data_IF_677142586331
#
_entry.id   IF_677142586331
#
_cell.length_a   1.000
_cell.length_b   1.000
_cell.length_c   1.000
_cell.angle_alpha   90.00
_cell.angle_beta   90.00
_cell.angle_gamma   90.00
#
_symmetry.space_group_name_H-M   'P 1'
#
loop_
_entity.id
_entity.type
_entity.pdbx_description
1 polymer ?
#
# COMPACT_ATOMS: atom_id res chain seq x y z
N UNK A 1 -13.68 13.92 -34.59
CA UNK A 1 -14.22 13.95 -33.68
C UNK A 1 -13.41 13.33 -32.67
N UNK A 2 -12.78 14.28 -31.39
CA UNK A 2 -12.67 13.58 -30.26
C UNK A 2 -13.49 12.14 -29.63
N UNK A 3 -12.52 11.25 -29.64
CA UNK A 3 -13.00 10.13 -29.01
C UNK A 3 -13.02 10.52 -27.47
N UNK A 4 -14.52 10.43 -26.97
CA UNK A 4 -15.33 10.71 -25.47
C UNK A 4 -14.35 9.77 -24.82
N UNK A 5 -14.18 10.14 -23.56
CA UNK A 5 -12.92 9.36 -22.61
C UNK A 5 -14.39 9.60 -21.31
N UNK A 6 -14.13 7.97 -21.06
CA UNK A 6 -15.05 7.65 -20.17
C UNK A 6 -14.59 7.44 -18.56
N UNK A 7 -14.86 7.82 -17.72
CA UNK A 7 -14.25 7.92 -16.30
C UNK A 7 -15.24 7.32 -15.17
N UNK A 8 -14.67 6.35 -14.52
CA UNK A 8 -15.52 5.84 -13.48
C UNK A 8 -15.47 6.66 -12.11
N UNK A 9 -16.43 7.77 -11.74
CA UNK A 9 -16.66 8.18 -10.24
C UNK A 9 -17.17 7.42 -9.05
N UNK A 10 -16.35 6.90 -8.50
CA UNK A 10 -16.79 5.87 -7.28
C UNK A 10 -16.90 6.77 -6.35
N UNK A 11 -18.08 7.27 -5.99
CA UNK A 11 -18.52 8.28 -4.75
C UNK A 11 -19.70 7.45 -3.85
N UNK A 12 -19.84 9.77 -3.42
CA UNK A 12 -21.18 9.39 -3.25
C UNK A 12 -22.66 9.77 -4.00
N UNK A 13 -21.89 9.58 -5.44
CA UNK A 13 -22.89 9.46 -6.39
C UNK A 13 -22.98 10.92 -7.32
N UNK A 14 -24.09 11.00 -8.28
CA UNK A 14 -23.46 12.21 -9.29
C UNK A 14 -25.00 13.19 -9.42
N UNK A 15 -24.92 13.92 -9.21
CA UNK A 15 -26.27 15.23 -9.47
C UNK A 15 -26.59 15.22 -10.68
N UNK A 16 -27.79 15.13 -11.62
CA UNK A 16 -27.85 15.25 -13.01
C UNK A 16 -28.55 16.86 -12.90
N UNK A 17 -28.97 17.57 -12.09
CA UNK A 17 -29.49 19.08 -12.06
C UNK A 17 -28.27 20.10 -11.81
N UNK A 18 -26.95 19.57 -11.50
CA UNK A 18 -25.87 20.39 -11.36
C UNK A 18 -24.54 20.39 -12.16
N UNK A 19 -24.75 18.61 -12.90
CA UNK A 19 -23.64 17.97 -13.96
C UNK A 19 -24.79 18.26 -15.16
N UNK A 20 -24.34 18.66 -16.31
CA UNK A 20 -24.96 18.65 -17.82
C UNK A 20 -25.29 16.33 -17.71
N UNK A 21 -26.59 16.48 -17.62
CA UNK A 21 -26.83 15.23 -17.80
C UNK A 21 -26.09 14.29 -18.91
N UNK A 22 -26.20 15.12 -20.21
CA UNK A 22 -25.26 13.98 -21.28
C UNK A 22 -23.68 13.91 -21.27
N UNK A 23 -23.28 14.45 -20.09
CA UNK A 23 -22.09 14.15 -19.68
C UNK A 23 -21.89 12.79 -18.77
N UNK A 24 -23.22 12.50 -18.10
CA UNK A 24 -23.97 10.93 -17.35
C UNK A 24 -23.83 9.91 -18.19
N UNK A 25 -23.01 8.95 -18.68
CA UNK A 25 -23.35 7.87 -19.34
C UNK A 25 -24.53 6.60 -18.81
N UNK A 26 -23.89 6.08 -17.28
CA UNK A 26 -24.41 5.35 -16.25
C UNK A 26 -24.59 6.31 -15.13
N UNK A 27 -25.38 5.09 -14.25
CA UNK A 27 -25.74 5.80 -12.70
C UNK A 27 -26.03 4.04 -12.32
N UNK A 28 -25.16 3.63 -11.52
CA UNK A 28 -25.13 3.05 -10.30
C UNK A 28 -24.99 3.05 -9.09
N UNK A 29 -25.58 2.44 -7.67
CA UNK A 29 -25.30 2.70 -6.95
C UNK A 29 -25.05 0.91 -6.39
N UNK A 30 -23.89 0.51 -5.13
CA UNK A 30 -23.38 -0.82 -4.58
C UNK A 30 -24.75 -0.65 -3.55
N UNK A 31 -25.42 -1.28 -3.24
CA UNK A 31 -26.47 -1.58 -2.17
C UNK A 31 -25.96 -1.84 -0.31
N UNK A 32 -26.59 -1.75 0.14
CA UNK A 32 -26.05 -2.46 1.47
C UNK A 32 -26.18 -4.17 1.36
N UNK A 33 -26.83 -4.37 0.56
CA UNK A 33 -26.53 -5.80 0.35
C UNK A 33 -25.02 -6.15 -0.73
N UNK A 34 -24.48 -5.29 -1.17
CA UNK A 34 -23.72 -5.33 -1.56
C UNK A 34 -24.10 -5.70 -3.48
N UNK A 35 -25.04 -5.61 -3.47
CA UNK A 35 -25.80 -5.51 -4.72
C UNK A 35 -25.36 -4.27 -5.60
N UNK A 36 -24.85 -4.58 -7.11
CA UNK A 36 -24.71 -3.87 -7.94
C UNK A 36 -25.98 -2.92 -9.02
N UNK A 37 -26.62 -2.35 -8.29
CA UNK A 37 -27.89 -1.94 -9.23
C UNK A 37 -27.50 -0.79 -9.66
N UNK A 38 -28.75 -0.18 -11.06
CA UNK A 38 -29.40 0.78 -11.54
C UNK A 38 -29.60 1.74 -10.66
N UNK A 39 -29.04 3.22 -10.55
CA UNK A 39 -29.22 4.28 -9.19
C UNK A 39 -30.69 4.77 -9.98
N UNK A 40 -31.58 4.63 -9.43
CA UNK A 40 -33.15 4.71 -10.27
C UNK A 40 -33.36 6.36 -9.23
N UNK A 41 -32.85 6.51 -8.01
CA UNK A 41 -33.62 7.35 -7.23
C UNK A 41 -33.05 8.81 -8.24
N UNK A 42 -33.89 9.53 -7.67
CA UNK A 42 -33.66 11.27 -7.94
C UNK A 42 -32.55 11.93 -6.51
N UNK A 43 -31.28 12.64 -7.21
CA UNK A 43 -30.53 13.28 -6.45
C UNK A 43 -31.32 14.20 -5.39
N UNK A 44 -31.17 14.25 -3.93
CA UNK A 44 -31.96 15.14 -2.97
C UNK A 44 -31.35 15.88 -3.14
N UNK A 45 -31.93 17.35 -2.04
CA UNK A 45 -30.95 18.65 -1.52
C UNK A 45 -30.11 18.35 -0.74
N UNK A 46 -30.55 16.95 0.08
CA UNK A 46 -29.72 16.23 1.61
C UNK A 46 -28.66 16.03 1.31
N UNK A 47 -28.20 15.46 -0.45
CA UNK A 47 -27.65 14.45 -0.86
C UNK A 47 -25.84 15.19 -0.62
N UNK A 48 -25.20 14.29 -0.16
CA UNK A 48 -23.95 14.74 0.51
C UNK A 48 -22.85 14.77 -1.29
N UNK A 49 -22.70 16.07 -1.88
CA UNK A 49 -22.45 16.43 -2.97
C UNK A 49 -21.07 16.24 -3.27
N UNK A 50 -20.02 15.53 -2.80
CA UNK A 50 -18.73 15.16 -2.75
C UNK A 50 -18.33 14.52 -4.14
N UNK A 51 -19.37 13.31 -4.84
CA UNK A 51 -18.65 12.65 -6.00
C UNK A 51 -19.00 14.14 -6.97
N UNK A 52 -20.52 14.64 -6.92
CA UNK A 52 -20.76 15.98 -7.92
C UNK A 52 -19.75 16.38 -8.02
N UNK A 53 -19.41 17.30 -7.09
CA UNK A 53 -18.02 17.96 -6.93
C UNK A 53 -16.64 17.60 -7.66
N UNK A 54 -16.22 16.36 -7.17
CA UNK A 54 -15.48 15.68 -7.87
C UNK A 54 -15.48 15.78 -9.64
N UNK A 55 -16.54 15.16 -10.10
CA UNK A 55 -16.65 15.46 -11.54
C UNK A 55 -17.20 17.01 -12.17
N UNK A 56 -17.42 17.68 -11.39
CA UNK A 56 -17.75 19.15 -12.26
C UNK A 56 -15.96 19.37 -12.16
N UNK A 57 -15.42 19.07 -10.89
CA UNK A 57 -13.36 19.41 -11.68
C UNK A 57 -13.08 18.67 -12.51
N UNK A 58 -13.20 17.53 -12.45
CA UNK A 58 -12.49 16.50 -13.90
C UNK A 58 -13.49 16.92 -15.35
N UNK A 59 -14.66 17.82 -15.19
CA UNK A 59 -15.28 18.10 -16.81
C UNK A 59 -14.19 19.20 -16.91
N UNK A 60 -14.13 20.32 -15.83
CA UNK A 60 -13.45 21.55 -16.04
C UNK A 60 -12.53 21.62 -16.44
N UNK A 61 -11.48 20.45 -16.39
CA UNK A 61 -10.08 20.48 -17.04
C UNK A 61 -10.20 18.97 -17.71
N UNK A 62 -10.96 18.38 -18.45
CA UNK A 62 -11.20 17.64 -19.44
C UNK A 62 -12.88 17.72 -19.71
N UNK A 63 -12.84 18.53 -20.81
CA UNK A 63 -13.82 19.06 -21.76
C UNK A 63 -15.25 17.56 -22.45
N UNK A 64 -13.91 16.79 -22.81
CA UNK A 64 -14.50 15.31 -23.36
C UNK A 64 -14.63 14.19 -22.79
N UNK A 65 -14.57 14.25 -21.31
CA UNK A 65 -14.62 13.44 -20.17
C UNK A 65 -16.36 13.31 -20.29
N UNK A 66 -16.97 11.74 -19.82
CA UNK A 66 -18.32 11.22 -19.82
C UNK A 66 -18.24 10.23 -19.00
N UNK A 67 -19.09 10.53 -17.42
CA UNK A 67 -18.75 10.17 -16.50
C UNK A 67 -19.70 8.47 -15.86
N UNK A 68 -19.23 8.01 -15.54
CA UNK A 68 -19.88 6.67 -15.21
C UNK A 68 -20.50 6.93 -13.24
N UNK A 69 -20.68 6.91 -12.89
CA UNK A 69 -21.08 7.12 -11.44
C UNK A 69 -22.04 5.97 -10.78
N UNK A 70 -21.22 5.45 -9.78
CA UNK A 70 -21.16 4.65 -8.82
C UNK A 70 -21.21 5.15 -7.20
N UNK A 71 -22.18 4.72 -6.59
CA UNK A 71 -22.47 5.37 -4.78
C UNK A 71 -22.09 4.26 -4.88
N UNK A 72 -21.18 4.38 -3.91
CA UNK A 72 -20.58 3.29 -2.81
C UNK A 72 -20.72 4.18 -1.34
N UNK A 73 -20.22 5.34 -1.02
CA UNK A 73 -20.93 5.93 -0.04
C UNK A 73 -22.20 6.69 0.13
N UNK A 74 -22.79 6.78 1.58
CA UNK A 74 -24.23 7.02 2.16
C UNK A 74 -23.98 8.76 2.29
N UNK A 75 -24.78 9.15 2.81
CA UNK A 75 -25.31 10.47 3.05
C UNK A 75 -24.09 11.03 3.83
N UNK A 76 -23.43 10.36 4.06
CA UNK A 76 -22.31 10.88 5.54
C UNK A 76 -20.84 10.83 4.81
N UNK A 77 -20.71 10.31 3.38
CA UNK A 77 -19.59 9.90 3.21
C UNK A 77 -19.21 8.82 3.21
N UNK A 78 -19.77 7.86 4.56
CA UNK A 78 -19.07 6.53 4.61
C UNK A 78 -19.61 5.50 3.84
N UNK A 79 -18.90 4.23 3.87
CA UNK A 79 -19.16 3.10 2.42
C UNK A 79 -18.04 2.29 3.63
N UNK A 80 -18.60 0.59 3.24
CA UNK A 80 -17.71 -0.20 3.38
C UNK A 80 -16.49 -1.19 2.42
N UNK A 81 -15.56 -1.29 2.52
CA UNK A 81 -14.34 -1.62 1.48
C UNK A 81 -15.25 -2.83 0.16
N UNK A 82 -16.24 -3.83 1.09
CA UNK A 82 -16.65 -4.89 0.36
C UNK A 82 -17.51 -4.33 -0.99
N UNK A 83 -17.99 -2.91 -1.02
CA UNK A 83 -18.74 -2.28 -1.72
C UNK A 83 -17.68 -1.66 -3.17
N UNK A 84 -16.46 -2.29 -2.71
CA UNK A 84 -15.75 -1.63 -4.04
C UNK A 84 -15.59 -2.77 -4.80
N UNK A 85 -15.27 -4.01 -4.62
CA UNK A 85 -15.22 -4.97 -5.94
C UNK A 85 -16.16 -5.63 -6.75
N UNK A 86 -17.61 -5.20 -6.37
CA UNK A 86 -18.70 -4.88 -7.50
C UNK A 86 -18.58 -3.69 -8.26
N UNK A 87 -18.17 -2.78 -8.00
CA UNK A 87 -18.05 -1.56 -8.84
C UNK A 87 -16.62 -1.44 -9.59
N UNK A 88 -15.07 -2.08 -8.74
CA UNK A 88 -14.57 -2.46 -10.32
C UNK A 88 -14.82 -3.63 -11.17
N UNK A 89 -15.37 -4.40 -10.78
CA UNK A 89 -15.72 -5.54 -12.01
C UNK A 89 -16.46 -4.90 -12.99
N UNK A 90 -17.59 -4.23 -12.77
CA UNK A 90 -17.89 -3.48 -13.73
C UNK A 90 -17.53 -2.59 -14.55
N UNK A 91 -16.34 -1.79 -13.76
CA UNK A 91 -15.26 -1.02 -14.43
C UNK A 91 -14.47 -1.91 -15.60
N UNK A 92 -14.55 -2.46 -15.13
CA UNK A 92 -13.95 -3.88 -15.94
C UNK A 92 -14.62 -4.79 -16.93
N UNK A 93 -15.90 -5.34 -17.23
CA UNK A 93 -17.05 -5.80 -18.00
C UNK A 93 -16.93 -4.67 -18.98
N UNK A 94 -17.09 -3.43 -18.60
CA UNK A 94 -17.33 -2.53 -19.59
C UNK A 94 -16.43 -1.36 -20.18
N UNK A 95 -15.14 -2.38 -19.84
CA UNK A 95 -13.51 -1.44 -20.77
C UNK A 95 -13.43 0.07 -20.12
N UNK A 96 -14.24 0.48 -19.00
CA UNK A 96 -13.63 1.69 -18.30
C UNK A 96 -11.77 1.61 -18.23
N UNK A 97 -11.40 2.62 -18.12
CA UNK A 97 -9.31 2.72 -18.10
C UNK A 97 -9.71 3.17 -16.98
N UNK A 98 -10.03 4.44 -16.37
CA UNK A 98 -9.79 5.19 -15.62
C UNK A 98 -10.66 5.55 -14.54
N UNK A 99 -10.90 5.43 -13.20
CA UNK A 99 -11.08 5.16 -11.70
C UNK A 99 -10.56 6.55 -11.15
N UNK A 100 -11.75 7.57 -10.63
CA UNK A 100 -11.14 8.17 -9.70
C UNK A 100 -11.90 7.72 -8.53
N UNK A 101 -11.19 7.70 -7.60
CA UNK A 101 -11.67 7.04 -5.85
C UNK A 101 -11.08 8.98 -5.01
N UNK A 102 -12.07 9.51 -5.11
CA UNK A 102 -11.85 10.94 -3.97
C UNK A 102 -12.08 10.26 -2.73
N UNK A 103 -11.60 8.96 -2.18
CA UNK A 103 -12.61 8.63 -0.83
C UNK A 103 -11.24 7.42 -0.26
N UNK A 104 -11.19 7.07 0.74
CA UNK A 104 -9.85 6.33 1.07
C UNK A 104 -10.33 5.98 2.77
N UNK A 105 -9.28 5.13 3.00
CA UNK A 105 -9.41 4.48 4.37
C UNK A 105 -7.84 4.41 5.22
N UNK A 106 -7.64 5.19 6.62
CA UNK A 106 -5.90 4.79 6.90
C UNK A 106 -6.51 3.70 8.21
N UNK A 107 -7.73 2.65 8.01
CA UNK A 107 -8.05 1.31 8.90
C UNK A 107 -7.27 0.05 8.30
N UNK A 108 -6.16 0.21 9.40
CA UNK A 108 -4.96 -1.05 8.60
C UNK A 108 -5.56 -2.37 8.66
N UNK A 109 -6.68 -2.58 8.88
CA UNK A 109 -7.60 -4.21 8.71
C UNK A 109 -7.99 -4.07 7.15
N UNK A 110 -8.26 -2.94 6.60
CA UNK A 110 -8.35 -2.79 5.51
C UNK A 110 -7.39 -3.09 4.28
N UNK A 111 -6.37 -2.70 4.56
CA UNK A 111 -5.28 -2.73 3.85
C UNK A 111 -4.87 -4.06 2.49
N UNK A 112 -4.98 -4.89 3.36
CA UNK A 112 -4.56 -6.36 2.73
C UNK A 112 -5.86 -7.27 1.88
N UNK A 113 -7.16 -6.25 2.01
CA UNK A 113 -8.27 -6.58 1.46
C UNK A 113 -8.37 -5.43 0.15
N UNK A 114 -7.71 -4.27 0.50
CA UNK A 114 -7.90 -3.43 -0.65
C UNK A 114 -6.45 -3.76 -1.46
N UNK A 115 -5.50 -4.20 -1.15
CA UNK A 115 -3.90 -4.62 -1.77
C UNK A 115 -4.61 -5.41 -2.97
N UNK A 116 -4.84 -6.30 -2.18
CA UNK A 116 -5.23 -7.72 -3.55
C UNK A 116 -6.26 -7.34 -4.48
N UNK A 117 -7.31 -5.96 -4.05
CA UNK A 117 -8.61 -5.92 -4.80
C UNK A 117 -7.64 -4.84 -5.81
N UNK A 118 -7.16 -4.12 -5.87
CA UNK A 118 -6.27 -2.99 -6.62
C UNK A 118 -5.34 -3.41 -7.40
N UNK A 119 -4.66 -4.89 -7.18
CA UNK A 119 -3.82 -5.80 -7.75
C UNK A 119 -4.33 -6.18 -8.77
N UNK A 120 -5.39 -6.86 -8.52
CA UNK A 120 -6.34 -7.10 -9.29
C UNK A 120 -7.18 -6.70 -10.42
N UNK A 121 -7.40 -5.46 -9.94
CA UNK A 121 -8.10 -4.61 -11.27
C UNK A 121 -6.95 -3.54 -11.75
N UNK A 122 -5.95 -3.49 -11.64
CA UNK A 122 -4.84 -2.98 -12.31
C UNK A 122 -4.45 -3.82 -13.11
N UNK A 123 -4.01 -5.43 -12.49
CA UNK A 123 -3.52 -6.22 -13.76
C UNK A 123 -4.68 -6.50 -15.18
N UNK A 124 -5.77 -5.75 -14.54
CA UNK A 124 -7.04 -6.04 -15.56
C UNK A 124 -6.95 -4.75 -16.58
N UNK A 125 -6.10 -3.92 -15.97
CA UNK A 125 -5.81 -2.66 -16.94
C UNK A 125 -6.53 -1.60 -16.47
N UNK A 126 -7.34 -1.75 -15.43
CA UNK A 126 -7.60 -0.35 -14.60
C UNK A 126 -6.76 0.74 -14.26
N UNK A 127 -6.63 2.14 -14.18
CA UNK A 127 -5.97 3.37 -13.68
C UNK A 127 -6.78 4.01 -12.49
N UNK A 128 -6.04 3.21 -11.11
CA UNK A 128 -6.72 4.37 -10.22
C UNK A 128 -5.75 5.82 -9.52
N UNK A 129 -6.66 6.24 -9.46
CA UNK A 129 -6.41 8.16 -9.07
C UNK A 129 -6.91 8.35 -8.06
N UNK A 130 -6.42 8.63 -6.18
CA UNK A 130 -6.82 8.48 -5.48
C UNK A 130 -6.45 9.41 -4.70
N UNK A 131 -7.07 9.87 -3.48
CA UNK A 131 -7.00 11.00 -2.60
C UNK A 131 -5.96 10.83 -1.55
N UNK A 132 -4.69 10.61 -0.94
CA UNK A 132 -4.28 10.57 0.43
C UNK A 132 -5.63 11.50 1.78
N UNK A 133 -5.55 10.81 2.52
CA UNK A 133 -6.10 11.53 3.90
C UNK A 133 -5.73 13.01 4.30
N UNK A 134 -6.74 14.45 5.00
CA UNK A 134 -6.14 15.05 4.86
C UNK A 134 -5.71 15.38 6.70
N UNK A 135 -5.22 14.64 7.09
CA UNK A 135 -4.53 14.33 8.04
C UNK A 135 -3.27 13.84 8.13
N UNK A 136 -2.60 13.37 7.11
CA UNK A 136 -1.41 13.03 6.80
C UNK A 136 -0.85 11.60 6.82
N UNK A 137 -1.80 10.71 7.48
CA UNK A 137 -1.54 9.20 7.46
C UNK A 137 -1.58 8.62 5.82
N UNK A 138 -1.03 7.23 6.09
CA UNK A 138 -1.04 6.20 4.90
C UNK A 138 -2.50 5.87 4.80
N UNK A 139 -2.89 6.33 3.64
CA UNK A 139 -4.15 5.99 2.70
C UNK A 139 -4.37 4.82 2.04
N UNK A 140 -5.26 4.03 2.12
CA UNK A 140 -5.40 2.65 1.32
C UNK A 140 -6.87 3.54 0.18
N UNK A 141 -6.48 3.31 -0.98
CA UNK A 141 -6.03 2.78 -1.93
C UNK A 141 -4.52 3.89 -2.31
N UNK A 142 -4.96 4.95 -2.28
CA UNK A 142 -4.45 6.48 -2.86
C UNK A 142 -2.20 5.87 -2.21
N UNK A 143 -1.85 4.92 -1.64
CA UNK A 143 -0.76 5.32 -0.73
C UNK A 143 -0.23 3.38 -1.65
N UNK A 144 -1.05 2.80 -2.33
CA UNK A 144 -0.53 1.62 -3.04
C UNK A 144 0.49 2.05 -4.56
N UNK A 145 1.17 1.65 -4.78
CA UNK A 145 2.49 1.91 -5.64
C UNK A 145 1.94 1.79 -7.19
N UNK A 146 0.48 1.26 -7.16
CA UNK A 146 -0.04 0.81 -8.45
C UNK A 146 -1.21 1.65 -8.54
N UNK A 147 -1.19 2.48 -7.80
CA UNK A 147 -2.27 3.85 -7.83
C UNK A 147 -1.79 4.92 -8.04
N UNK A 148 -2.27 6.02 -8.93
CA UNK A 148 -1.93 7.32 -8.64
C UNK A 148 -2.36 8.10 -7.17
N UNK A 149 -1.43 8.45 -6.25
CA UNK A 149 -1.85 9.00 -5.08
C UNK A 149 -1.10 10.43 -5.04
N UNK A 150 -2.56 11.13 -4.71
CA UNK A 150 -2.64 12.38 -5.14
C UNK A 150 -2.65 13.30 -3.92
N UNK A 151 -2.14 14.29 -3.54
CA UNK A 151 -2.04 15.53 -2.32
C UNK A 151 -2.51 16.42 -3.14
N UNK A 152 -3.06 17.62 -1.65
CA UNK A 152 -2.84 18.96 -1.85
C UNK A 152 -1.70 19.53 -1.56
N UNK A 153 -1.34 20.89 -2.05
CA UNK A 153 -0.26 22.11 -1.69
C UNK A 153 -0.68 22.61 -0.81
N UNK A 154 -1.88 22.85 -0.39
CA UNK A 154 -2.49 23.38 0.98
C UNK A 154 -2.48 22.78 2.33
N UNK A 155 -1.91 21.33 2.46
CA UNK A 155 -1.45 20.34 3.26
C UNK A 155 -0.44 21.28 4.32
N UNK A 156 -0.71 21.27 5.60
CA UNK A 156 0.26 22.13 6.50
C UNK A 156 1.72 20.83 6.48
N UNK A 157 1.77 19.77 6.04
CA UNK A 157 2.58 18.76 5.80
C UNK A 157 3.99 18.90 4.92
N UNK A 158 5.05 18.86 4.65
CA UNK A 158 5.88 18.84 4.08
C UNK A 158 6.52 17.86 2.97
N UNK A 159 5.31 17.97 2.10
CA UNK A 159 5.21 16.25 1.42
C UNK A 159 6.92 15.87 0.81
N UNK A 160 7.66 17.14 0.06
CA UNK A 160 8.98 17.05 0.20
C UNK A 160 9.97 16.07 0.50
N UNK A 161 9.52 15.93 1.95
CA UNK A 161 10.56 16.16 2.80
C UNK A 161 10.25 14.68 3.77
N UNK A 162 9.67 15.12 4.60
CA UNK A 162 9.22 14.01 5.48
C UNK A 162 8.13 12.73 4.84
N UNK A 163 7.67 12.74 3.76
CA UNK A 163 6.70 11.85 3.58
C UNK A 163 6.55 11.29 1.91
N UNK A 164 7.85 11.06 1.63
CA UNK A 164 8.46 10.31 0.40
C UNK A 164 7.81 8.54 0.43
N UNK A 165 7.72 8.10 2.23
CA UNK A 165 6.98 6.61 1.89
C UNK A 165 5.56 6.62 1.93
N UNK A 166 4.97 7.85 1.93
CA UNK A 166 3.49 7.83 1.66
C UNK A 166 2.78 7.54 0.20
N UNK A 167 3.70 7.24 -0.40
CA UNK A 167 2.54 6.56 -1.84
C UNK A 167 2.42 7.82 -2.83
N UNK A 168 2.86 8.91 -2.37
CA UNK A 168 1.90 10.48 -3.06
C UNK A 168 2.78 10.64 -3.88
N UNK A 169 2.22 10.59 -5.33
CA UNK A 169 2.99 10.68 -6.52
C UNK A 169 3.15 12.25 -6.97
N UNK A 170 2.32 12.84 -7.10
CA UNK A 170 1.91 14.40 -6.91
C UNK A 170 0.91 15.40 -6.16
N UNK A 171 2.03 16.66 -5.62
CA UNK A 171 0.83 17.81 -4.64
C UNK A 171 0.78 18.18 -5.23
N UNK A 172 -0.79 18.90 -5.22
CA UNK A 172 -1.67 20.07 -6.46
C UNK A 172 -2.07 20.42 -6.06
N UNK A 173 -2.91 21.58 -6.88
CA UNK A 173 -4.21 22.49 -6.21
C UNK A 173 -5.25 21.71 -6.16
N UNK A 174 -5.46 22.22 -5.10
CA UNK A 174 -7.21 21.47 -4.74
C UNK A 174 -8.85 22.87 -4.51
N UNK A 175 -7.79 23.85 -4.87
CA UNK A 175 -8.75 25.06 -4.74
C UNK A 175 -9.37 25.64 -6.20
N UNK A 176 -10.80 25.59 -6.31
CA UNK A 176 -10.81 25.48 -8.11
C UNK A 176 -12.28 26.08 -7.54
N UNK A 177 -12.49 27.06 -8.79
CA UNK A 177 -13.88 28.37 -9.39
C UNK A 177 -14.53 27.07 -10.14
N UNK A 178 -15.81 26.41 -9.17
CA UNK A 178 -16.80 25.90 -10.63
C UNK A 178 -17.98 26.03 -10.18
N UNK A 179 -18.85 25.90 -11.20
CA UNK A 179 -20.26 26.16 -11.43
C UNK A 179 -21.39 25.38 -11.04
N UNK A 180 -21.77 25.83 -9.39
CA UNK A 180 -22.84 24.93 -9.07
C UNK A 180 -24.43 26.17 -8.82
N UNK A 181 -25.47 25.51 -9.72
CA UNK A 181 -26.64 25.91 -9.81
C UNK A 181 -25.97 27.81 -10.19
N UNK A 182 -25.92 27.36 -11.64
CA UNK A 182 -25.37 28.64 -12.13
C UNK A 182 -24.60 29.96 -11.25
N UNK A 183 -23.85 29.43 -10.03
CA UNK A 183 -23.23 30.21 -9.09
C UNK A 183 -21.51 29.90 -9.14
N UNK A 184 -20.59 30.86 -9.18
CA UNK A 184 -19.47 30.51 -9.31
C UNK A 184 -19.18 30.15 -7.89
N UNK A 185 -18.80 29.15 -7.01
CA UNK A 185 -18.14 28.66 -6.07
C UNK A 185 -17.08 27.98 -5.71
N UNK A 186 -16.50 28.46 -4.98
CA UNK A 186 -14.63 28.39 -4.84
C UNK A 186 -14.96 26.77 -3.64
N UNK A 187 -13.99 25.82 -4.41
CA UNK A 187 -13.77 25.09 -3.42
C UNK A 187 -12.85 25.00 -2.37
N UNK A 188 -12.97 24.51 -0.98
CA UNK A 188 -12.38 24.38 -0.34
C UNK A 188 -11.39 23.11 0.00
N UNK A 189 -10.29 23.82 0.21
CA UNK A 189 -9.00 23.08 0.46
C UNK A 189 -8.40 21.44 0.62
N UNK A 190 -8.42 20.41 0.08
CA UNK A 190 -8.85 19.39 0.13
C UNK A 190 -8.35 18.27 -0.47
N UNK A 191 -7.65 17.22 -0.70
CA UNK A 191 -6.99 16.22 -1.63
C UNK A 191 -7.92 15.72 -2.18
N UNK A 192 -8.78 15.79 -1.49
CA UNK A 192 -10.13 15.25 -2.13
C UNK A 192 -10.70 15.35 -3.58
N UNK A 193 -10.22 17.39 -3.85
CA UNK A 193 -10.63 17.95 -4.65
C UNK A 193 -9.05 18.32 -5.78
N UNK A 194 -7.92 17.67 -4.96
CA UNK A 194 -6.61 17.52 -5.78
C UNK A 194 -6.89 16.61 -6.77
N UNK A 195 -6.93 15.10 -6.65
CA UNK A 195 -7.17 13.71 -7.01
C UNK A 195 -7.90 13.70 -8.35
N UNK A 196 -9.35 14.76 -8.60
CA UNK A 196 -9.97 14.69 -9.52
C UNK A 196 -9.17 15.67 -10.36
N UNK A 197 -8.28 16.28 -10.08
CA UNK A 197 -7.83 17.57 -11.27
C UNK A 197 -6.98 16.20 -11.59
N UNK A 198 -6.33 15.76 -10.83
CA UNK A 198 -4.93 15.46 -11.55
C UNK A 198 -5.85 14.04 -12.62
N UNK A 199 -7.04 13.26 -11.74
CA UNK A 199 -7.52 12.59 -13.05
C UNK A 199 -8.31 12.88 -14.62
N UNK A 200 -8.34 14.30 -14.25
CA UNK A 200 -8.60 14.87 -15.79
C UNK A 200 -7.38 15.22 -16.29
N UNK A 201 -6.21 15.07 -16.00
CA UNK A 201 -5.08 15.25 -16.75
C UNK A 201 -4.53 13.93 -17.30
N UNK A 202 -4.51 12.95 -16.80
CA UNK A 202 -4.07 11.74 -16.79
C UNK A 202 -5.15 11.17 -17.79
N UNK A 203 -6.16 11.17 -17.42
CA UNK A 203 -7.48 11.24 -18.52
C UNK A 203 -7.44 11.52 -20.16
N UNK A 204 -6.63 12.94 -20.18
CA UNK A 204 -6.13 14.25 -21.49
C UNK A 204 -4.88 13.38 -21.90
N UNK A 205 -4.13 12.68 -21.04
CA UNK A 205 -2.88 12.13 -21.41
C UNK A 205 -3.26 10.90 -22.13
N UNK A 206 -4.09 9.56 -21.76
CA UNK A 206 -4.58 8.60 -22.44
C UNK A 206 -5.50 8.39 -23.51
N UNK A 207 -5.59 9.73 -23.44
CA UNK A 207 -6.90 10.30 -24.77
C UNK A 207 -5.80 10.30 -26.11
N UNK A 208 -4.91 10.80 -25.81
CA UNK A 208 -3.73 11.22 -26.66
C UNK A 208 -3.07 9.98 -26.99
N UNK A 209 -2.47 8.67 -25.97
CA UNK A 209 -1.70 7.83 -26.02
C UNK A 209 -2.42 6.97 -25.21
N UNK A 210 -2.84 5.77 -25.78
CA UNK A 210 -3.56 4.74 -25.21
C UNK A 210 -2.71 3.42 -24.93
N UNK A 211 -1.57 3.65 -25.42
CA UNK A 211 -0.17 2.92 -24.96
C UNK A 211 0.64 2.93 -23.52
N UNK A 212 0.18 3.62 -22.80
CA UNK A 212 1.25 3.94 -21.76
C UNK A 212 0.16 3.24 -20.42
N UNK A 213 1.35 2.66 -19.85
CA UNK A 213 1.78 2.00 -18.46
C UNK A 213 1.45 3.04 -17.34
N UNK A 214 1.25 2.02 -16.28
CA UNK A 214 0.58 3.03 -14.99
C UNK A 214 2.34 3.91 -14.41
N UNK A 215 3.47 3.51 -15.12
CA UNK A 215 5.23 3.40 -14.54
C UNK A 215 5.05 5.61 -15.41
N UNK A 216 4.47 4.93 -16.90
CA UNK A 216 4.86 6.48 -17.50
C UNK A 216 3.23 7.19 -16.89
N UNK A 217 2.26 6.68 -16.75
CA UNK A 217 1.29 7.59 -15.87
C UNK A 217 1.53 8.39 -14.79
N UNK A 218 2.45 7.50 -13.63
CA UNK A 218 2.81 8.22 -12.77
C UNK A 218 4.03 9.05 -12.72
N UNK A 219 4.50 8.64 -13.75
CA UNK A 219 5.56 9.91 -13.71
C UNK A 219 5.31 11.10 -14.50
N UNK A 220 4.08 11.36 -15.34
CA UNK A 220 2.98 12.45 -16.01
C UNK A 220 2.98 12.95 -15.07
N UNK A 221 2.48 12.78 -13.76
CA UNK A 221 1.71 12.92 -12.91
C UNK A 221 2.83 13.98 -11.67
N UNK A 222 3.63 12.80 -11.06
CA UNK A 222 4.99 13.74 -10.64
C UNK A 222 5.27 15.08 -11.51
N UNK A 223 5.27 14.79 -13.06
CA UNK A 223 6.01 15.96 -13.55
C UNK A 223 4.57 17.33 -13.46
N UNK A 224 3.54 17.15 -13.04
CA UNK A 224 2.22 17.89 -12.59
C UNK A 224 2.37 18.64 -11.34
N UNK A 225 3.30 17.79 -10.70
CA UNK A 225 3.26 18.53 -9.08
C UNK A 225 4.14 19.94 -8.65
N UNK A 226 3.52 20.57 -8.09
CA UNK A 226 3.60 21.78 -7.51
C UNK A 226 4.79 22.12 -6.54
N UNK A 227 5.21 20.82 -5.96
CA UNK A 227 6.36 20.36 -5.73
C UNK A 227 7.72 19.77 -6.15
N UNK A 228 8.86 20.04 -5.88
CA UNK A 228 9.89 19.03 -6.06
C UNK A 228 9.93 17.79 -5.55
N UNK A 229 9.48 16.59 -6.40
CA UNK A 229 9.13 15.42 -6.04
C UNK A 229 10.54 14.41 -6.29
N UNK A 230 11.68 14.07 -5.50
CA UNK A 230 13.00 13.57 -5.88
C UNK A 230 13.16 12.35 -5.68
N UNK A 231 12.20 11.03 -5.34
CA UNK A 231 12.41 9.82 -5.16
C UNK A 231 11.59 9.04 -5.79
N UNK A 232 11.94 8.45 -7.02
CA UNK A 232 11.15 7.14 -7.43
C UNK A 232 12.14 5.86 -6.43
N UNK A 233 10.96 5.71 -5.30
CA UNK A 233 10.48 4.44 -4.63
C UNK A 233 9.51 4.15 -4.57
N UNK A 234 9.59 2.43 -4.76
CA UNK A 234 8.48 1.63 -4.75
C UNK A 234 8.57 0.77 -4.08
N UNK A 235 7.15 0.29 -2.67
CA UNK A 235 7.17 -0.88 -2.10
C UNK A 235 6.59 -1.85 -3.01
N UNK A 236 7.20 -2.94 -2.51
CA UNK A 236 6.67 -4.44 -3.67
C UNK A 236 5.09 -4.71 -2.97
N UNK A 237 4.06 -3.94 -3.25
CA UNK A 237 2.65 -4.01 -2.36
C UNK A 237 1.80 -4.37 -4.25
N UNK A 238 2.19 -3.96 -5.51
CA UNK A 238 1.22 -4.20 -6.51
C UNK A 238 1.33 -5.22 -7.20
N UNK A 239 1.79 -6.38 -6.48
CA UNK A 239 2.24 -7.99 -6.98
C UNK A 239 0.45 -8.65 -7.24
N UNK A 240 0.07 -9.00 -8.69
CA UNK A 240 -1.33 -10.19 -8.42
C UNK A 240 -0.49 -11.08 -8.94
N UNK A 241 0.49 -11.21 -9.56
CA UNK A 241 0.48 -12.76 -10.10
C UNK A 241 2.13 -12.63 -10.27
N UNK A 242 2.99 -13.42 -9.59
CA UNK A 242 4.75 -13.73 -9.97
C UNK A 242 5.00 -15.08 -10.41
N UNK A 243 6.00 -15.10 -10.98
CA UNK A 243 7.16 -16.15 -11.13
C UNK A 243 8.02 -16.10 -10.43
N UNK A 244 8.70 -16.88 -9.77
CA UNK A 244 9.86 -17.12 -8.77
C UNK A 244 11.00 -18.32 -9.75
N UNK A 245 12.04 -17.71 -9.86
CA UNK A 245 13.00 -18.14 -10.77
C UNK A 245 14.05 -19.15 -9.31
N UNK A 246 14.30 -20.23 -10.35
CA UNK A 246 15.54 -21.14 -9.61
C UNK A 246 15.51 -21.95 -8.13
N UNK A 247 14.54 -20.95 -7.29
CA UNK A 247 14.14 -21.06 -5.93
C UNK A 247 12.90 -21.94 -5.80
N UNK A 248 12.93 -23.16 -4.40
CA UNK A 248 11.43 -23.68 -3.87
C UNK A 248 10.75 -22.54 -2.88
N UNK A 249 10.05 -23.00 -2.32
CA UNK A 249 9.43 -22.01 -0.78
C UNK A 249 10.17 -22.16 0.01
N UNK A 250 10.56 -21.02 0.55
CA UNK A 250 11.46 -21.13 1.58
C UNK A 250 10.97 -21.02 2.95
N UNK A 251 9.76 -20.80 2.82
CA UNK A 251 8.37 -20.57 4.41
C UNK A 251 7.47 -21.28 4.07
N UNK A 252 7.09 -21.66 5.44
CA UNK A 252 5.78 -22.54 4.98
C UNK A 252 4.41 -21.21 5.15
N UNK A 253 5.34 -20.10 5.29
CA UNK A 253 4.34 -18.57 5.34
C UNK A 253 3.62 -18.47 3.42
N UNK A 254 2.46 -17.91 3.42
CA UNK A 254 1.75 -17.93 2.55
C UNK A 254 2.47 -16.41 1.58
N UNK A 255 2.34 -16.42 0.52
CA UNK A 255 2.78 -15.01 -0.58
C UNK A 255 1.29 -14.29 -0.12
N UNK A 256 1.90 -13.10 -0.25
CA UNK A 256 0.69 -12.32 -0.58
C UNK A 256 0.24 -12.12 -1.78
N UNK A 257 0.21 -12.79 -2.86
CA UNK A 257 0.17 -12.74 -4.17
C UNK A 257 0.02 -14.19 -4.51
N UNK A 258 -0.67 -14.30 -5.99
CA UNK A 258 -0.75 -16.09 -6.54
C UNK A 258 0.85 -16.11 -7.26
N UNK A 259 1.33 -17.64 -7.16
CA UNK A 259 2.54 -17.85 -8.04
C UNK A 259 2.15 -18.47 -9.12
N UNK A 260 2.47 -18.26 -10.15
CA UNK A 260 2.55 -19.16 -11.48
C UNK A 260 3.66 -19.93 -11.51
N UNK A 261 3.00 -21.19 -11.81
CA UNK A 261 4.36 -22.41 -11.86
C UNK A 261 4.44 -23.17 -13.03
N UNK A 262 5.23 -23.11 -13.64
CA UNK A 262 5.75 -24.07 -15.45
C UNK A 262 6.89 -23.53 -15.79
N UNK A 263 6.80 -23.74 -16.89
CA UNK A 263 8.08 -23.41 -18.21
C UNK A 263 7.78 -21.87 -18.14
N UNK A 264 8.67 -21.00 -18.00
CA UNK A 264 8.71 -19.58 -17.81
C UNK A 264 7.91 -19.35 -19.59
N UNK A 265 8.23 -19.56 -20.57
CA UNK A 265 8.10 -19.24 -21.89
C UNK A 265 6.37 -19.40 -21.79
N UNK A 266 5.86 -20.21 -21.63
CA UNK A 266 4.46 -20.59 -21.46
C UNK A 266 3.36 -20.13 -20.47
N UNK A 267 4.09 -19.75 -19.50
CA UNK A 267 3.39 -18.67 -18.40
C UNK A 267 3.85 -17.54 -18.37
N UNK A 268 4.71 -16.55 -19.15
CA UNK A 268 5.11 -15.36 -18.66
C UNK A 268 3.72 -14.25 -19.36
N UNK A 269 2.99 -14.73 -20.20
CA UNK A 269 1.54 -13.95 -20.37
C UNK A 269 0.82 -13.55 -19.50
N UNK A 270 0.90 -14.57 -18.64
CA UNK A 270 -0.27 -14.76 -17.09
C UNK A 270 0.36 -13.81 -15.63
N UNK A 271 1.84 -13.46 -15.76
CA UNK A 271 2.55 -13.27 -14.94
C UNK A 271 2.36 -11.51 -15.28
N UNK A 272 2.86 -10.79 -13.91
CA UNK A 272 2.97 -9.33 -14.03
C UNK A 272 4.61 -9.14 -13.10
N UNK A 273 4.61 -9.99 -12.83
CA UNK A 273 6.14 -9.64 -11.63
C UNK A 273 7.35 -11.12 -11.85
N UNK A 274 8.29 -11.10 -12.12
CA UNK A 274 9.64 -12.03 -11.65
C UNK A 274 10.01 -11.00 -10.52
N UNK A 275 10.30 -12.72 -9.95
CA UNK A 275 11.70 -12.67 -9.00
C UNK A 275 12.28 -13.48 -8.83
N UNK A 276 13.49 -12.75 -9.10
CA UNK A 276 14.86 -13.31 -9.04
C UNK A 276 15.73 -13.23 -8.06
N UNK A 277 16.67 -14.23 -7.54
CA UNK A 277 17.67 -14.00 -6.65
C UNK A 277 19.49 -13.70 -7.28
N UNK A 278 19.36 -13.85 -8.46
CA UNK A 278 20.82 -13.61 -9.26
C UNK A 278 20.23 -13.10 -10.44
N UNK A 279 21.29 -12.59 -10.79
CA UNK A 279 21.99 -11.86 -12.10
C UNK A 279 21.67 -13.32 -13.45
N UNK A 280 21.72 -14.25 -13.16
CA UNK A 280 22.06 -15.02 -13.81
C UNK A 280 20.71 -15.37 -14.42
N UNK A 281 19.85 -15.81 -13.65
CA UNK A 281 18.30 -16.21 -13.56
C UNK A 281 17.69 -14.99 -14.22
N UNK A 282 18.14 -13.95 -14.39
CA UNK A 282 17.51 -12.63 -15.00
C UNK A 282 17.55 -12.81 -16.61
N UNK A 283 18.99 -12.94 -16.75
CA UNK A 283 19.44 -13.22 -18.22
C UNK A 283 18.90 -14.29 -18.92
N UNK A 284 17.61 -15.19 -18.82
CA UNK A 284 17.25 -15.97 -19.56
C UNK A 284 15.63 -15.62 -19.75
N UNK A 285 15.21 -14.80 -18.94
CA UNK A 285 13.71 -14.06 -18.64
C UNK A 285 13.50 -13.05 -19.52
N UNK A 286 12.28 -13.07 -20.37
CA UNK A 286 12.10 -11.70 -21.10
C UNK A 286 11.39 -10.84 -20.02
N UNK A 287 12.06 -10.51 -19.37
CA UNK A 287 10.72 -9.26 -18.55
C UNK A 287 10.64 -7.92 -18.55
N UNK A 288 10.88 -7.51 -20.01
CA UNK A 288 10.39 -6.09 -20.17
C UNK A 288 9.56 -5.28 -19.97
N UNK A 289 8.49 -6.28 -19.89
CA UNK A 289 7.01 -5.97 -19.79
C UNK A 289 6.48 -6.61 -18.79
N UNK A 290 7.59 -6.55 -17.84
CA UNK A 290 6.85 -7.14 -16.24
C UNK A 290 7.54 -6.63 -15.30
N UNK A 291 7.22 -6.32 -14.04
CA UNK A 291 7.75 -5.69 -13.02
C UNK A 291 9.03 -7.23 -12.41
N UNK A 292 9.59 -6.74 -11.62
CA UNK A 292 11.03 -6.84 -10.91
C UNK A 292 11.13 -6.98 -9.62
N UNK A 293 11.23 -8.31 -8.79
CA UNK A 293 11.38 -7.96 -7.36
C UNK A 293 13.10 -8.80 -7.96
N UNK A 294 14.07 -8.24 -7.56
CA UNK A 294 15.63 -8.93 -7.12
C UNK A 294 15.93 -8.97 -5.86
N UNK A 295 15.77 -10.13 -5.48
CA UNK A 295 16.59 -10.73 -4.30
C UNK A 295 17.61 -10.92 -3.71
N UNK A 296 18.78 -10.92 -5.21
CA UNK A 296 20.26 -11.25 -4.80
C UNK A 296 20.65 -10.11 -4.27
N UNK A 297 22.16 -10.58 -3.67
CA UNK A 297 23.26 -9.25 -3.45
C UNK A 297 23.93 -8.82 -3.95
N UNK A 298 23.52 -8.97 -5.68
CA UNK A 298 24.15 -8.27 -6.90
C UNK A 298 23.79 -7.08 -6.86
N UNK A 299 24.52 -5.77 -7.02
CA UNK A 299 23.82 -4.61 -7.53
C UNK A 299 23.01 -4.93 -9.24
N UNK A 300 21.77 -4.44 -9.28
CA UNK A 300 20.87 -4.39 -10.53
C UNK A 300 21.19 -3.12 -10.78
N UNK A 301 22.51 -2.99 -12.12
CA UNK A 301 22.10 -2.11 -13.33
C UNK A 301 21.92 -2.12 -14.84
N UNK A 302 20.82 -1.26 -15.15
CA UNK A 302 20.38 -1.35 -16.62
C UNK A 302 19.74 -1.99 -17.21
N UNK A 303 18.65 -2.96 -16.20
CA UNK A 303 18.05 -3.98 -16.51
C UNK A 303 17.05 -3.05 -17.23
N UNK A 304 16.75 -3.60 -18.23
CA UNK A 304 15.60 -3.44 -19.29
C UNK A 304 14.19 -4.00 -18.78
N UNK A 305 13.56 -3.07 -18.13
CA UNK A 305 12.05 -3.16 -17.14
C UNK A 305 11.01 -2.14 -17.45
N UNK A 306 10.04 -2.04 -18.13
CA UNK A 306 9.13 -1.23 -18.15
C UNK A 306 8.48 -0.52 -16.97
N UNK A 307 7.82 -2.03 -15.79
CA UNK A 307 7.43 -2.33 -15.36
C UNK A 307 7.90 -1.47 -13.63
N UNK A 308 7.58 -1.60 -12.53
CA UNK A 308 8.06 -1.71 -11.02
C UNK A 308 9.21 -2.39 -11.00
N UNK A 309 10.30 -1.61 -10.13
CA UNK A 309 11.50 -2.30 -9.72
C UNK A 309 12.03 -2.18 -8.23
N UNK A 310 11.65 -3.47 -7.49
CA UNK A 310 12.31 -3.74 -6.38
C UNK A 310 13.50 -4.41 -6.34
N UNK A 311 14.32 -4.00 -5.12
CA UNK A 311 15.47 -4.52 -4.51
C UNK A 311 15.97 -3.76 -3.16
N UNK A 312 17.09 -4.45 -3.07
CA UNK A 312 17.60 -4.29 -1.87
C UNK A 312 18.07 -2.59 -1.77
N UNK A 313 18.49 -2.05 -2.86
CA UNK A 313 18.99 -0.91 -2.79
C UNK A 313 17.61 0.23 -3.22
N UNK A 314 16.59 -0.36 -2.98
CA UNK A 314 15.24 0.81 -3.38
C UNK A 314 15.17 1.23 -1.68
N UNK A 315 15.43 0.06 -1.26
CA UNK A 315 15.14 -0.06 0.54
C UNK A 315 15.90 0.76 0.99
N UNK A 316 17.43 0.84 0.49
CA UNK A 316 18.35 1.25 1.19
C UNK A 316 18.47 2.79 1.09
N UNK A 317 17.60 2.88 -0.23
CA UNK A 317 17.79 4.62 -0.82
C UNK A 317 16.33 5.34 -0.38
N UNK A 318 15.56 4.31 0.59
CA UNK A 318 14.38 5.03 0.77
C UNK A 318 14.75 5.16 2.39
N UNK A 319 15.72 4.74 3.34
CA UNK A 319 16.28 4.76 4.46
C UNK A 319 17.00 5.80 4.30
N UNK A 320 17.77 6.23 3.36
CA UNK A 320 19.01 7.44 3.29
C UNK A 320 18.12 8.88 2.83
N UNK A 321 17.02 8.70 2.05
CA UNK A 321 15.94 9.67 1.98
C UNK A 321 14.97 10.17 2.76
N UNK A 322 14.99 9.20 3.86
CA UNK A 322 14.12 9.67 4.79
C UNK A 322 14.60 11.02 5.58
N UNK A 323 14.06 12.18 5.80
CA UNK A 323 14.07 12.96 6.48
C UNK A 323 13.46 13.34 8.00
N UNK A 324 12.40 12.44 8.31
CA UNK A 324 12.10 12.69 9.33
C UNK A 324 13.02 12.59 10.31
N UNK A 325 12.39 13.25 11.16
CA UNK A 325 13.23 13.62 13.03
C UNK A 325 11.65 13.49 13.73
N UNK A 326 12.29 12.25 14.52
CA UNK A 326 11.49 11.73 15.10
C UNK A 326 12.41 11.88 16.62
N UNK A 327 11.00 11.49 18.10
CA UNK A 327 12.09 12.04 19.14
C UNK A 327 11.93 10.26 20.02
N UNK A 328 12.14 9.28 19.09
CA UNK A 328 11.59 8.10 19.57
C UNK A 328 10.37 7.47 19.14
N UNK A 329 10.54 5.84 19.35
CA UNK A 329 9.33 5.23 19.36
C UNK A 329 8.49 5.60 20.72
N UNK A 330 7.18 5.51 20.53
CA UNK A 330 5.95 6.18 21.42
C UNK A 330 4.85 4.77 21.78
N UNK A 331 5.66 3.21 20.98
CA UNK A 331 5.02 2.38 20.91
C UNK A 331 6.01 0.81 21.68
N UNK A 332 5.56 0.12 21.80
CA UNK A 332 6.14 -0.73 22.11
C UNK A 332 7.28 -1.45 21.25
N UNK A 333 8.72 -1.75 21.67
CA UNK A 333 9.62 -2.36 20.77
C UNK A 333 9.63 -4.35 21.50
N UNK A 334 9.85 -5.00 20.50
CA UNK A 334 9.50 -6.58 20.71
C UNK A 334 11.16 -6.76 19.75
N UNK A 335 12.10 -7.03 20.03
CA UNK A 335 13.12 -7.69 19.96
C UNK A 335 12.88 -9.20 19.55
N UNK A 336 12.84 -9.90 18.46
CA UNK A 336 12.84 -11.34 18.36
C UNK A 336 13.74 -12.22 17.49
N UNK A 337 14.67 -12.45 18.30
CA UNK A 337 16.34 -12.75 18.09
C UNK A 337 15.72 -14.63 17.55
N UNK A 338 15.75 -14.65 16.32
CA UNK A 338 16.05 -16.23 15.93
C UNK A 338 16.81 -16.83 15.07
N UNK A 339 17.05 -18.14 15.36
CA UNK A 339 18.34 -18.73 15.02
C UNK A 339 18.02 -19.02 13.38
N UNK A 340 18.72 -19.52 12.57
CA UNK A 340 18.55 -19.50 10.73
C UNK A 340 17.88 -20.59 10.55
N UNK A 341 18.11 -22.07 11.10
CA UNK A 341 16.97 -22.99 11.00
C UNK A 341 15.50 -23.41 11.20
N UNK A 342 15.72 -22.07 12.06
CA UNK A 342 13.66 -22.12 11.90
C UNK A 342 13.13 -20.89 11.12
N UNK A 343 11.56 -21.46 11.19
CA UNK A 343 11.17 -20.36 9.87
C UNK A 343 10.54 -19.12 10.02
N UNK A 344 11.07 -17.94 10.27
CA UNK A 344 11.29 -16.60 10.91
C UNK A 344 10.10 -15.93 10.01
N UNK A 345 10.18 -16.20 8.70
CA UNK A 345 9.34 -15.68 7.94
C UNK A 345 7.67 -16.01 8.73
N UNK A 346 7.43 -17.48 8.66
CA UNK A 346 6.17 -18.57 9.41
C UNK A 346 5.58 -17.69 10.43
N UNK A 347 7.10 -17.26 11.55
CA UNK A 347 7.04 -17.32 12.98
C UNK A 347 6.38 -15.61 12.72
N UNK A 348 6.73 -14.61 11.84
CA UNK A 348 6.47 -12.99 12.04
C UNK A 348 4.78 -13.00 11.37
N UNK A 349 4.65 -13.75 10.12
CA UNK A 349 4.00 -14.00 9.09
C UNK A 349 2.08 -14.08 10.24
N UNK A 350 2.80 -14.77 10.87
CA UNK A 350 1.58 -15.53 12.06
C UNK A 350 1.32 -14.58 13.36
N UNK A 351 2.58 -14.25 13.79
CA UNK A 351 2.38 -13.27 15.13
C UNK A 351 1.66 -11.79 14.46
N UNK A 352 2.63 -10.89 13.59
CA UNK A 352 1.51 -10.07 12.56
C UNK A 352 -0.23 -10.39 12.67
N UNK A 353 -0.09 -11.66 11.77
CA UNK A 353 -1.86 -11.63 11.89
C UNK A 353 -2.39 -12.15 13.47
N UNK A 354 -1.85 -12.70 14.27
CA UNK A 354 -2.30 -12.85 15.70
C UNK A 354 -2.36 -11.03 16.41
N UNK A 355 -1.53 -10.20 16.63
CA UNK A 355 -1.99 -9.05 16.72
C UNK A 355 -2.90 -8.39 15.98
N UNK A 356 -3.08 -8.63 14.86
CA UNK A 356 -3.98 -7.87 13.38
C UNK A 356 -5.43 -8.43 14.11
N UNK A 357 -5.35 -9.68 14.47
CA UNK A 357 -6.94 -10.47 15.09
C UNK A 357 -7.42 -9.94 16.56
N UNK A 358 -6.22 -9.64 17.84
CA UNK A 358 -6.25 -8.86 18.51
C UNK A 358 -6.68 -6.78 18.07
N UNK A 359 -6.57 -6.60 16.96
CA UNK A 359 -6.78 -5.45 17.10
C UNK A 359 -5.37 -4.45 17.05
N UNK A 360 -4.43 -5.01 16.60
CA UNK A 360 -3.29 -4.37 16.43
C UNK A 360 -2.44 -4.35 15.48
N UNK A 361 -1.95 -3.39 15.03
CA UNK A 361 -1.66 -3.40 14.03
C UNK A 361 0.38 -3.16 14.57
N UNK A 362 0.74 -4.47 13.57
CA UNK A 362 2.19 -4.43 14.22
C UNK A 362 3.09 -4.57 13.09
N UNK A 363 3.97 -3.24 13.24
CA UNK A 363 5.30 -3.07 12.64
C UNK A 363 6.21 -4.16 12.60
N UNK A 364 6.17 -5.25 11.66
CA UNK A 364 6.84 -6.35 11.64
C UNK A 364 7.91 -6.37 10.88
N UNK A 365 8.81 -6.49 11.51
CA UNK A 365 10.44 -6.28 10.42
C UNK A 365 11.48 -7.47 10.28
N UNK A 366 11.91 -7.77 9.18
CA UNK A 366 13.03 -8.51 9.48
C UNK A 366 14.27 -8.50 8.45
N UNK A 367 15.35 -9.20 8.79
CA UNK A 367 16.62 -9.04 8.24
C UNK A 367 16.99 -9.36 6.82
N UNK A 368 16.16 -9.81 5.98
CA UNK A 368 16.19 -10.72 4.46
C UNK A 368 15.37 -10.11 3.51
N UNK A 369 15.68 -10.07 2.42
CA UNK A 369 14.94 -9.05 1.64
C UNK A 369 13.79 -9.92 1.29
N UNK A 370 13.47 -11.03 1.35
CA UNK A 370 12.33 -11.98 0.84
C UNK A 370 11.41 -11.78 2.08
N UNK A 371 11.86 -10.84 2.94
CA UNK A 371 10.33 -10.67 4.29
C UNK A 371 9.46 -9.81 3.10
N UNK A 372 9.75 -8.97 2.14
CA UNK A 372 8.54 -8.24 1.49
C UNK A 372 7.76 -9.34 0.57
N UNK A 373 8.03 -10.74 0.36
CA UNK A 373 7.02 -11.90 -0.43
C UNK A 373 6.05 -12.07 0.56
N UNK A 374 6.16 -12.08 1.90
CA UNK A 374 5.13 -12.21 2.76
C UNK A 374 4.52 -10.76 3.26
N UNK A 375 4.74 -9.73 3.31
CA UNK A 375 4.04 -8.87 3.63
C UNK A 375 4.41 -7.95 4.64
N UNK A 376 6.26 -8.65 4.71
CA UNK A 376 6.78 -7.95 6.03
C UNK A 376 7.61 -6.84 6.25
N UNK A 377 8.16 -6.19 6.48
CA UNK A 377 9.09 -5.02 6.29
C UNK A 377 10.64 -5.55 6.61
N UNK A 378 11.29 -5.03 5.28
CA UNK A 378 12.55 -5.37 5.08
C UNK A 378 13.43 -4.51 5.88
N UNK A 379 14.49 -4.32 6.90
CA UNK A 379 15.60 -3.53 6.74
C UNK A 379 17.00 -4.26 6.88
N UNK A 380 17.65 -3.44 5.73
CA UNK A 380 19.24 -4.02 5.14
C UNK A 380 19.85 -3.66 6.18
N UNK A 381 20.81 -4.43 6.94
CA UNK A 381 21.79 -3.80 7.82
C UNK A 381 22.59 -2.66 7.29
N UNK A 382 22.70 -1.77 8.50
CA UNK A 382 23.34 0.05 8.27
C UNK A 382 25.17 -0.35 8.56
N UNK A 383 25.41 -0.19 7.05
CA UNK A 383 26.93 -0.09 6.89
C UNK A 383 27.51 1.10 7.85
N UNK A 384 26.68 2.17 8.05
CA UNK A 384 27.23 3.40 8.42
C UNK A 384 26.32 4.49 9.16
N UNK A 385 25.11 4.38 9.17
CA UNK A 385 24.23 5.14 10.12
C UNK A 385 23.27 4.59 10.73
N UNK A 386 23.23 4.72 11.76
CA UNK A 386 22.23 4.03 12.47
C UNK A 386 21.06 4.90 12.96
N UNK A 387 21.01 6.18 13.17
CA UNK A 387 20.29 7.14 13.59
C UNK A 387 19.15 7.31 12.42
N UNK A 388 19.92 6.97 10.83
CA UNK A 388 19.18 7.37 10.05
C UNK A 388 18.20 6.21 9.75
N UNK A 389 18.53 4.84 10.17
CA UNK A 389 17.50 3.60 10.31
C UNK A 389 16.39 3.46 11.41
N UNK A 390 17.07 3.92 12.66
CA UNK A 390 15.70 4.28 13.57
C UNK A 390 14.93 5.42 13.44
N UNK A 391 15.47 6.60 12.32
CA UNK A 391 14.21 7.52 12.60
C UNK A 391 13.82 7.23 10.90
N UNK A 392 13.64 5.64 10.32
CA UNK A 392 13.40 5.40 9.42
C UNK A 392 11.80 4.81 9.97
N UNK A 393 12.51 3.58 10.48
CA UNK A 393 11.78 2.42 11.64
C UNK A 393 10.29 3.59 12.29
N UNK A 394 10.65 4.48 12.99
CA UNK A 394 9.80 5.56 14.00
C UNK A 394 9.12 6.25 12.34
N UNK A 395 9.47 6.98 11.63
CA UNK A 395 8.54 7.78 10.54
C UNK A 395 7.17 6.49 10.15
N UNK A 396 8.26 5.06 10.00
CA UNK A 396 7.19 4.11 9.35
C UNK A 396 6.14 4.26 10.54
N UNK A 397 6.75 3.51 11.28
CA UNK A 397 5.39 3.59 13.00
C UNK A 397 3.97 4.30 12.88
N UNK A 398 4.75 5.43 12.92
CA UNK A 398 4.05 6.86 12.89
C UNK A 398 2.61 6.84 11.71
N UNK A 399 3.64 6.63 10.91
CA UNK A 399 2.96 6.97 9.55
C UNK A 399 1.62 5.93 9.48
N UNK A 400 2.06 4.99 9.00
CA UNK A 400 1.48 3.78 8.93
C UNK A 400 0.57 3.68 10.64
N UNK A 401 0.76 4.18 11.25
CA UNK A 401 -0.03 4.19 12.86
C UNK A 401 -0.31 2.77 13.34
N UNK A 402 1.34 2.35 13.76
CA UNK A 402 1.17 1.32 14.41
C UNK A 402 1.24 0.99 15.41
N UNK A 403 0.70 -0.22 15.99
CA UNK A 403 0.54 0.20 17.41
C UNK A 403 1.82 -0.50 17.83
N UNK A 404 3.28 -1.37 17.85
CA UNK A 404 3.90 -1.91 17.95
C UNK A 404 5.04 -2.01 16.97
N UNK A 405 6.08 -3.05 17.69
CA UNK A 405 7.56 -2.83 16.27
C UNK A 405 7.63 -4.27 16.63
N UNK A 406 7.81 -5.46 15.82
CA UNK A 406 8.27 -6.47 16.50
C UNK A 406 9.44 -6.61 14.96
N UNK A 407 10.32 -6.42 16.03
CA UNK A 407 11.96 -6.89 14.92
C UNK A 407 12.81 -7.60 14.96
N UNK A 408 12.75 -8.86 13.79
CA UNK A 408 13.26 -10.39 14.10
C UNK A 408 15.01 -9.59 13.50
N UNK A 409 15.43 -10.47 14.15
CA UNK A 409 17.15 -10.21 14.13
C UNK A 409 17.88 -11.73 14.09
N UNK A 410 18.93 -11.77 13.34
CA UNK A 410 19.74 -12.75 13.58
C UNK A 410 19.79 -13.27 15.56
N UNK A 411 20.40 -14.33 16.34
CA UNK A 411 20.51 -14.76 17.43
C UNK A 411 21.85 -14.32 17.75
N UNK A 412 22.79 -14.54 16.89
CA UNK A 412 24.19 -14.49 16.62
C UNK A 412 24.71 -12.73 16.62
N UNK A 413 23.46 -12.39 16.19
CA UNK A 413 23.70 -10.65 16.08
C UNK A 413 23.05 -9.70 16.93
N UNK A 414 22.63 -10.51 18.34
CA UNK A 414 21.11 -9.91 19.23
C UNK A 414 22.08 -8.45 19.90
N UNK A 415 22.92 -8.62 20.12
CA UNK A 415 23.61 -7.29 21.16
C UNK A 415 24.06 -6.37 20.24
N UNK A 416 24.45 -6.63 18.41
CA UNK A 416 24.45 -5.37 18.01
C UNK A 416 22.88 -4.80 17.54
N UNK A 417 22.17 -5.25 17.69
CA UNK A 417 20.78 -4.58 17.81
C UNK A 417 19.74 -4.06 18.57
N UNK A 418 20.27 -4.87 20.00
CA UNK A 418 19.87 -4.42 21.03
C UNK A 418 20.50 -2.67 21.52
N UNK A 419 21.76 -2.32 20.78
CA UNK A 419 22.49 -0.74 20.64
C UNK A 419 21.47 0.10 20.15
N UNK A 420 20.54 -0.16 18.96
CA UNK A 420 19.61 0.65 18.62
C UNK A 420 18.36 0.78 19.43
N UNK A 421 17.63 -0.22 20.07
CA UNK A 421 16.64 0.18 21.10
C UNK A 421 17.04 -0.60 22.20
N UNK A 422 17.97 -0.08 23.18
CA UNK A 422 18.12 -0.72 24.31
C UNK A 422 17.51 -1.19 25.56
N UNK A 423 16.35 -0.20 25.18
CA UNK A 423 15.06 0.00 26.07
C UNK A 423 13.91 -0.95 25.43
N UNK A 424 14.23 -2.04 24.56
CA UNK A 424 12.70 -2.49 24.40
C UNK A 424 12.10 -3.36 25.15
N UNK A 425 11.16 -3.23 25.37
CA UNK A 425 9.96 -3.97 26.06
C UNK A 425 9.80 -5.30 25.97
N UNK A 426 10.34 -5.94 25.48
CA UNK A 426 10.16 -7.34 25.12
C UNK A 426 11.77 -8.27 24.16
N UNK A 427 12.36 -9.17 24.73
CA UNK A 427 13.17 -9.42 24.01
C UNK A 427 12.73 -11.18 24.34
N UNK A 428 12.77 -11.53 22.89
CA UNK A 428 12.54 -12.96 22.84
C UNK A 428 13.56 -13.52 22.14
N UNK A 429 14.32 -14.65 22.33
CA UNK A 429 14.94 -15.61 21.44
C UNK A 429 14.70 -17.28 21.08
N UNK A 430 14.53 -17.37 20.38
CA UNK A 430 14.43 -18.73 19.26
C UNK A 430 15.25 -19.89 18.81
N UNK A 431 15.90 -20.71 20.20
CA UNK A 431 16.71 -21.19 19.61
C UNK A 431 16.47 -23.12 19.10
N UNK A 432 17.09 -23.49 18.44
CA UNK A 432 16.88 -25.21 18.21
C UNK A 432 18.02 -25.94 18.23
N UNK A 433 17.28 -26.59 19.75
CA UNK A 433 17.89 -27.86 20.13
C UNK A 433 17.70 -29.51 19.36
N UNK A 434 18.03 -29.47 18.69
CA UNK A 434 17.58 -31.18 18.16
C UNK A 434 15.96 -30.71 17.27
N UNK A 435 15.17 -31.94 18.32
CA UNK A 435 13.77 -31.85 17.83
C UNK A 435 12.98 -31.08 18.40
N UNK A 436 13.88 -29.60 19.39
CA UNK A 436 13.03 -28.99 20.93
C UNK A 436 13.29 -27.50 19.90
N UNK A 437 12.52 -26.73 20.00
CA UNK A 437 12.53 -25.75 20.25
C UNK A 437 12.47 -24.55 21.59
N UNK A 438 13.43 -24.09 21.62
CA UNK A 438 13.65 -22.98 22.97
C UNK A 438 13.18 -21.77 22.64
N UNK A 439 12.15 -20.99 23.63
CA UNK A 439 11.79 -19.76 23.03
C UNK A 439 11.75 -19.36 24.47
N UNK A 440 12.65 -17.96 25.04
CA UNK A 440 13.20 -17.50 25.86
C UNK A 440 12.27 -16.41 25.55
N UNK A 441 11.91 -15.87 26.76
CA UNK A 441 11.43 -14.49 26.79
C UNK A 441 12.41 -13.89 28.04
N UNK A 442 12.41 -12.75 28.00
CA UNK A 442 13.31 -11.11 29.00
C UNK A 442 11.75 -10.29 28.88
N UNK A 443 12.21 -9.81 30.19
CA UNK A 443 10.61 -8.44 30.28
C UNK A 443 11.21 -7.85 31.52
N UNK A 444 12.07 -6.58 31.77
CA UNK A 444 12.34 -6.27 32.40
C UNK A 444 12.94 -6.66 34.05
N UNK A 445 13.70 -8.02 33.74
CA UNK A 445 14.25 -8.69 34.72
C UNK A 445 13.48 -10.05 34.83
N UNK A 446 12.17 -10.05 34.96
CA UNK A 446 11.40 -11.46 34.52
C UNK A 446 12.10 -12.62 33.53
N UNK A 447 12.10 -13.55 33.65
CA UNK A 447 12.99 -14.19 32.72
C UNK A 447 11.67 -15.67 32.44
N UNK A 448 11.53 -16.04 31.03
CA UNK A 448 10.01 -16.91 30.91
C UNK A 448 10.76 -17.80 30.05
N UNK A 449 10.67 -19.57 30.49
CA UNK A 449 10.95 -20.27 29.27
C UNK A 449 9.96 -21.41 28.89
N UNK A 450 10.21 -21.57 27.53
CA UNK A 450 8.89 -22.58 26.77
C UNK A 450 10.04 -23.32 25.96
N UNK A 451 9.38 -24.68 25.80
CA UNK A 451 9.79 -25.49 24.88
C UNK A 451 8.67 -25.92 23.78
N UNK A 452 8.75 -26.00 23.03
CA UNK A 452 7.88 -26.70 21.68
C UNK A 452 8.72 -27.72 20.86
N UNK A 453 7.81 -28.32 20.73
CA UNK A 453 8.66 -29.90 20.44
C UNK A 453 8.37 -30.17 18.68
N UNK A 454 9.03 -30.41 17.89
CA UNK A 454 8.95 -30.09 16.16
C UNK A 454 8.74 -28.66 16.13
N UNK A 455 8.24 -28.58 14.76
CA UNK A 455 8.38 -27.48 14.09
C UNK A 455 7.17 -26.23 14.71
N UNK A 456 7.62 -25.32 14.98
CA UNK A 456 6.27 -24.49 15.37
C UNK A 456 5.35 -24.09 14.76
N UNK A 457 4.01 -24.72 15.55
CA UNK A 457 2.91 -24.63 14.49
C UNK A 457 1.79 -22.68 14.72
N UNK A 458 1.22 -22.50 14.19
CA UNK A 458 0.06 -21.34 14.26
C UNK A 458 -0.21 -20.90 16.34
N UNK A 459 -0.54 -22.36 16.62
CA UNK A 459 -1.25 -22.48 18.48
C UNK A 459 0.21 -22.05 19.10
N UNK A 460 1.42 -22.88 18.83
CA UNK A 460 2.75 -22.23 19.34
C UNK A 460 3.07 -20.72 19.22
N UNK A 461 2.51 -19.98 17.88
CA UNK A 461 2.69 -18.54 17.79
C UNK A 461 1.59 -17.73 18.23
N UNK A 462 0.42 -18.08 18.26
CA UNK A 462 -0.57 -17.78 18.96
C UNK A 462 -0.32 -17.90 21.00
N UNK A 463 0.31 -18.71 21.72
CA UNK A 463 1.10 -18.87 22.64
C UNK A 463 1.89 -17.87 22.99
N UNK A 464 3.08 -17.99 22.16
CA UNK A 464 4.17 -16.40 22.22
C UNK A 464 3.07 -15.09 21.75
N UNK A 465 2.45 -15.09 21.24
CA UNK A 465 1.58 -13.82 20.85
C UNK A 465 0.66 -13.03 22.76
N UNK A 466 -0.18 -13.87 23.14
CA UNK A 466 -0.84 -13.61 24.21
C UNK A 466 0.33 -13.30 25.24
N UNK A 467 1.36 -13.96 25.56
CA UNK A 467 2.70 -13.84 26.27
C UNK A 467 3.16 -12.28 26.21
N UNK A 468 3.26 -12.24 24.67
CA UNK A 468 3.73 -10.23 24.59
C UNK A 468 2.51 -9.77 25.02
N UNK A 469 1.33 -9.83 24.78
CA UNK A 469 0.06 -9.24 24.77
C UNK A 469 -0.45 -8.95 26.43
N UNK A 470 -0.21 -9.94 27.84
CA UNK A 470 -0.35 -9.85 28.80
C UNK A 470 1.01 -9.07 29.36
N UNK A 471 2.37 -9.05 29.10
CA UNK A 471 2.70 -8.13 29.43
C UNK A 471 2.98 -7.01 28.75
N UNK A 472 2.47 -6.62 28.07
CA UNK A 472 2.74 -4.90 27.15
C UNK A 472 1.36 -5.10 27.79
N UNK A 473 0.22 -4.85 28.23
CA UNK A 473 -1.11 -4.58 28.83
C UNK A 473 -0.78 -4.89 30.61
N UNK A 474 -0.28 -5.28 31.43
CA UNK A 474 -0.18 -5.44 32.64
C UNK A 474 0.75 -4.21 33.16
N UNK A 475 1.18 -3.24 32.42
CA UNK A 475 1.96 -1.48 32.60
C UNK A 475 0.39 -0.66 32.60
N UNK A 476 -0.37 -1.00 31.62
CA UNK A 476 -1.70 0.10 31.88
C UNK A 476 -2.79 0.08 33.32
N UNK A 477 -3.08 -0.81 33.95
CA UNK A 477 -3.63 -1.16 35.31
C UNK A 477 -3.21 -0.67 36.21
N UNK A 478 -1.82 -0.10 36.75
CA UNK A 478 -0.99 0.45 38.31
C UNK A 478 -1.57 1.63 38.13
#
# INVERSE_FOLDING_TARGET
MSLEIQIAVIDSGLNEKLLDRKKIRNRFEVDENNDFIEERSMSKASDFLHGTICAIIIEKYCPDAVFNSIRILNQNGTGGVEKLEPALEWCCKNNIKIVNLSLGTTHFKEKDILKKLINRYTYKGLVFVAAISNIGYFTFPASFTNVIGVANVESPLSYSKDYIHLGIDTVTISEHIIMLENKEHKTSPSNSYAAPYICALIANKLSNDKTLDIVKLKRYAKEQSHIEMTVDSYEPDWIYRAYISGRGTMSRAEYYFETVTGVYDEIQGKIDTVIAYSMAELENLDIRNKNLIYLGHEDIHNIDVQGFIWSKETRQRQIKHNHYQGNGLEVPVVILAVEDVIDKFYILTELKRAFANGGYNAYTIGMEPECVLYALEYMPEPVSDIDAWKNFIESQTFYKQSDLVIWCIPVEEQDKYLKVYPDCDVQISLCNEGDINIVRFSFEGEKIEKKISGLIDRKDVEKIYHIIEAKLTEEEDG
#
